data_IF_368013826891
#
_entry.id   IF_368013826891
#
_cell.length_a   1.000
_cell.length_b   1.000
_cell.length_c   1.000
_cell.angle_alpha   90.00
_cell.angle_beta   90.00
_cell.angle_gamma   90.00
#
_symmetry.space_group_name_H-M   'P 1'
#
loop_
_entity.id
_entity.type
_entity.pdbx_description
1 polymer ?
#
# COMPACT_ATOMS: atom_id res chain seq x y z
N UNK A 1 13.29 14.39 11.62
CA UNK A 1 12.10 14.18 10.74
C UNK A 1 12.90 14.18 9.37
N UNK A 2 13.94 14.96 8.61
CA UNK A 2 14.39 14.99 7.14
C UNK A 2 15.32 13.35 6.81
N UNK A 3 14.80 12.45 7.72
CA UNK A 3 15.30 11.16 7.17
C UNK A 3 14.53 10.11 7.60
N UNK A 4 13.35 10.46 7.33
CA UNK A 4 12.48 9.66 7.90
C UNK A 4 11.23 9.00 6.88
N UNK A 5 11.01 7.98 6.85
CA UNK A 5 10.27 7.37 5.78
C UNK A 5 8.85 6.60 6.06
N UNK A 6 8.02 6.95 5.80
CA UNK A 6 6.78 6.15 5.94
C UNK A 6 6.21 4.98 4.44
N UNK A 7 6.78 4.05 5.11
CA UNK A 7 6.39 2.42 4.37
C UNK A 7 4.86 2.09 4.55
N UNK A 8 4.10 2.09 3.05
CA UNK A 8 3.07 1.62 3.12
C UNK A 8 3.08 0.14 2.49
N UNK A 9 2.59 -0.96 3.44
CA UNK A 9 2.59 -2.04 2.60
C UNK A 9 1.01 -2.48 1.70
N UNK A 10 1.01 -2.99 0.69
CA UNK A 10 -0.21 -3.42 0.04
C UNK A 10 -0.80 -4.83 0.30
N UNK A 11 -2.05 -4.35 0.70
CA UNK A 11 -2.94 -5.20 0.89
C UNK A 11 -4.71 -5.56 0.65
N UNK A 12 -4.79 -4.64 -0.83
CA UNK A 12 -5.99 -5.12 -1.54
C UNK A 12 -6.87 -4.06 -0.06
N UNK A 13 -7.96 -4.91 -0.12
CA UNK A 13 -9.02 -4.51 1.19
C UNK A 13 -8.49 -4.14 2.52
N UNK A 14 -7.53 -4.99 2.85
CA UNK A 14 -6.81 -4.91 3.81
C UNK A 14 -6.22 -3.48 4.13
N UNK A 15 -5.66 -3.31 3.33
CA UNK A 15 -5.28 -1.33 2.98
C UNK A 15 -6.50 -0.32 3.66
N UNK A 16 -7.50 -0.68 4.32
CA UNK A 16 -8.41 0.05 4.81
C UNK A 16 -8.07 0.25 6.15
N UNK A 17 -7.19 -0.82 6.26
CA UNK A 17 -6.73 -0.41 7.84
C UNK A 17 -5.34 0.94 7.96
N UNK A 18 -4.69 0.84 6.73
CA UNK A 18 -4.06 1.56 6.76
C UNK A 18 -4.41 2.65 6.65
N UNK A 19 -5.71 3.02 5.86
CA UNK A 19 -6.70 4.22 5.81
C UNK A 19 -6.89 5.18 6.71
N UNK A 20 -7.37 3.96 8.22
CA UNK A 20 -7.75 4.86 9.56
C UNK A 20 -6.40 5.09 9.89
N UNK A 21 -4.62 4.54 9.69
CA UNK A 21 -4.19 5.20 10.30
C UNK A 21 -3.42 6.11 10.16
N UNK A 22 -3.81 6.48 8.27
CA UNK A 22 -3.03 7.90 7.43
C UNK A 22 -4.22 8.85 8.16
N UNK A 23 -5.47 8.39 8.75
CA UNK A 23 -6.48 9.32 9.06
C UNK A 23 -5.83 10.12 10.28
N UNK A 24 -5.68 9.60 11.31
CA UNK A 24 -5.10 10.30 12.79
C UNK A 24 -3.85 10.75 12.46
N UNK A 25 -2.86 10.33 11.86
CA UNK A 25 -1.60 11.25 11.24
C UNK A 25 -1.99 12.83 10.41
N UNK A 26 -2.97 12.51 9.76
CA UNK A 26 -3.48 13.70 8.84
C UNK A 26 -3.81 14.78 10.15
N UNK A 27 -4.59 14.06 10.96
CA UNK A 27 -5.48 15.23 11.95
C UNK A 27 -4.46 15.84 12.90
N UNK A 28 -3.32 14.78 13.33
CA UNK A 28 -2.21 15.04 14.33
C UNK A 28 -1.64 15.73 13.60
N UNK A 29 -1.55 16.49 12.27
CA UNK A 29 -0.77 17.40 11.42
C UNK A 29 0.79 16.40 11.49
N UNK A 30 0.78 15.42 11.04
CA UNK A 30 1.85 14.36 11.13
C UNK A 30 2.38 14.25 9.54
N UNK A 31 2.90 14.55 8.40
CA UNK A 31 3.41 14.21 7.52
C UNK A 31 5.12 14.28 7.70
N UNK A 32 4.76 13.20 7.26
CA UNK A 32 6.69 12.45 7.07
C UNK A 32 7.18 12.59 5.81
N UNK A 33 8.31 13.00 5.56
CA UNK A 33 8.59 13.72 4.54
C UNK A 33 8.94 12.67 2.93
N UNK A 34 9.39 11.22 3.51
CA UNK A 34 9.39 10.60 2.74
C UNK A 34 7.91 9.29 2.51
N UNK A 35 7.20 9.44 1.51
CA UNK A 35 6.27 8.06 1.59
C UNK A 35 6.61 7.18 0.39
N UNK A 36 6.14 5.71 0.92
CA UNK A 36 6.67 5.13 -0.22
C UNK A 36 5.69 3.89 0.31
N UNK A 37 4.50 3.66 -1.07
CA UNK A 37 3.70 2.59 -1.07
C UNK A 37 3.75 1.85 -1.60
N UNK A 38 3.07 0.60 -2.27
CA UNK A 38 2.84 -0.54 -2.71
C UNK A 38 0.98 -0.42 -2.86
N UNK A 39 0.49 -1.29 -3.80
CA UNK A 39 -1.06 -1.04 -4.40
C UNK A 39 -1.63 -0.17 -3.39
N UNK A 40 -2.66 -0.84 -2.52
CA UNK A 40 -3.35 -0.10 -1.89
C UNK A 40 -2.92 0.91 -0.84
N UNK A 41 -1.23 0.07 -0.56
CA UNK A 41 -0.65 1.33 0.11
C UNK A 41 -0.35 2.94 -0.38
N UNK A 42 0.22 2.52 -1.60
CA UNK A 42 0.38 3.45 -2.51
C UNK A 42 -0.79 4.59 -2.98
N UNK A 43 -1.82 4.15 -3.07
CA UNK A 43 -3.13 4.74 -3.13
C UNK A 43 -3.87 5.36 -1.90
N UNK A 44 -3.73 4.85 -0.22
CA UNK A 44 -3.73 5.56 0.35
C UNK A 44 -2.79 6.49 0.75
N UNK A 45 -1.63 6.51 0.76
CA UNK A 45 0.18 7.89 0.65
C UNK A 45 -0.60 8.80 -0.56
N UNK A 46 -1.25 8.22 -1.50
CA UNK A 46 -1.92 9.38 -2.64
C UNK A 46 -2.43 10.31 -1.81
N UNK A 47 -3.59 9.55 -1.57
CA UNK A 47 -4.29 10.70 -0.47
C UNK A 47 -3.62 11.77 0.38
N UNK A 48 -3.11 11.11 1.45
CA UNK A 48 -2.12 11.72 2.17
C UNK A 48 -1.29 12.78 1.69
N UNK A 49 -0.90 12.59 0.96
CA UNK A 49 0.22 13.45 0.19
C UNK A 49 -0.72 15.07 -0.52
N UNK A 50 -1.85 14.53 -0.72
CA UNK A 50 -3.18 15.32 -1.46
C UNK A 50 -3.70 15.92 -0.07
N UNK A 51 -3.66 15.73 1.15
CA UNK A 51 -3.78 16.32 2.22
C UNK A 51 -5.76 15.96 2.52
N UNK A 52 -5.90 15.11 1.72
CA UNK A 52 -7.60 14.81 1.63
C UNK A 52 -8.03 13.39 2.76
N UNK A 53 -8.41 13.88 3.58
CA UNK A 53 -8.50 13.62 5.08
C UNK A 53 -9.71 11.94 4.89
N UNK A 54 -10.57 12.50 4.32
CA UNK A 54 -11.87 11.50 4.13
C UNK A 54 -11.45 10.21 2.93
N UNK A 55 -11.00 10.77 2.11
CA UNK A 55 -10.81 10.38 0.65
C UNK A 55 -10.39 9.05 0.80
N UNK A 56 -9.47 8.30 1.48
CA UNK A 56 -9.49 6.79 1.68
C UNK A 56 -10.57 6.33 2.44
N UNK A 57 -11.64 6.47 2.54
CA UNK A 57 -12.59 5.96 3.47
C UNK A 57 -13.55 6.35 2.41
N UNK A 58 -13.89 6.78 2.05
CA UNK A 58 -14.94 7.22 0.98
C UNK A 58 -14.83 6.15 -0.31
N UNK A 59 -13.49 6.48 -0.83
CA UNK A 59 -13.18 5.79 -2.21
C UNK A 59 -13.41 4.18 -1.73
N UNK A 60 -12.69 3.90 -0.07
CA UNK A 60 -12.72 2.17 0.13
C UNK A 60 -13.89 1.99 0.64
N UNK A 61 -14.69 2.19 1.55
CA UNK A 61 -15.63 2.20 2.28
C UNK A 61 -17.03 2.17 1.49
N UNK A 62 -17.17 3.35 1.38
CA UNK A 62 -18.61 4.18 0.58
C UNK A 62 -18.70 3.57 -0.46
N UNK A 63 -17.78 3.30 -1.65
CA UNK A 63 -17.96 2.90 -3.02
C UNK A 63 -17.54 1.91 -3.26
N UNK A 64 -17.36 0.55 -1.98
CA UNK A 64 -17.41 -0.66 -1.96
C UNK A 64 -18.38 -1.31 -2.65
N UNK A 65 -19.35 -1.25 -2.40
CA UNK A 65 -20.91 -2.28 -2.62
C UNK A 65 -21.42 -1.23 -4.22
N UNK A 66 -20.67 -0.06 -4.90
CA UNK A 66 -20.83 0.06 -6.39
C UNK A 66 -20.26 -0.89 -7.14
N UNK A 67 -21.89 -1.30 -7.72
CA UNK A 67 -21.35 -2.35 -8.58
C UNK A 67 -20.16 -2.82 -9.71
N UNK A 68 -19.88 -1.31 -10.57
CA UNK A 68 -18.55 -1.47 -11.16
C UNK A 68 -17.36 -1.51 -10.26
N UNK A 69 -17.13 -1.46 -9.04
CA UNK A 69 -16.06 -1.22 -7.92
C UNK A 69 -15.20 -3.05 -8.06
N UNK A 70 -16.04 -3.87 -7.29
CA UNK A 70 -15.57 -5.25 -7.46
C UNK A 70 -16.99 -6.01 -7.81
N UNK A 71 -16.58 -6.70 -9.11
CA UNK A 71 -17.53 -7.37 -10.17
C UNK A 71 -17.31 -8.33 -10.56
N UNK A 72 -17.94 -10.06 -9.51
CA UNK A 72 -17.79 -11.58 -9.79
C UNK A 72 -18.32 -11.55 -10.96
N UNK A 73 -19.53 -11.13 -11.85
CA UNK A 73 -19.82 -11.20 -13.21
C UNK A 73 -18.74 -10.52 -14.15
N UNK A 74 -18.32 -9.28 -14.39
CA UNK A 74 -17.08 -8.83 -14.79
C UNK A 74 -15.59 -9.71 -15.03
N UNK A 75 -15.38 -10.41 -13.84
CA UNK A 75 -14.09 -11.51 -13.17
C UNK A 75 -14.48 -12.63 -14.37
N UNK A 76 -15.51 -13.20 -14.47
CA UNK A 76 -15.73 -14.76 -15.10
C UNK A 76 -15.92 -14.01 -16.84
N UNK A 77 -16.24 -12.68 -16.97
CA UNK A 77 -16.70 -12.12 -18.20
C UNK A 77 -14.93 -12.16 -18.69
N UNK A 78 -14.55 -11.53 -18.49
CA UNK A 78 -13.06 -10.43 -18.87
C UNK A 78 -12.05 -10.11 -18.15
N UNK A 79 -11.94 -11.29 -16.91
CA UNK A 79 -10.80 -11.44 -16.04
C UNK A 79 -10.81 -10.67 -15.20
N UNK A 80 -11.59 -9.32 -15.03
CA UNK A 80 -11.26 -8.24 -14.22
C UNK A 80 -11.99 -8.44 -12.99
N UNK A 81 -11.51 -8.61 -12.03
CA UNK A 81 -12.10 -8.58 -10.47
C UNK A 81 -13.02 -7.23 -10.14
N UNK A 82 -11.59 -5.95 -10.05
CA UNK A 82 -11.84 -4.99 -9.21
C UNK A 82 -11.66 -4.07 -10.81
N UNK A 83 -12.73 -2.48 -10.80
CA UNK A 83 -13.03 -2.00 -11.98
C UNK A 83 -11.86 -1.23 -11.93
N UNK A 84 -10.74 -1.64 -12.49
CA UNK A 84 -9.78 -0.74 -13.11
C UNK A 84 -9.95 0.65 -13.50
N UNK A 85 -10.54 0.84 -14.70
CA UNK A 85 -11.26 2.13 -14.97
C UNK A 85 -12.17 2.57 -14.06
N UNK A 86 -13.02 2.33 -12.93
CA UNK A 86 -13.71 2.67 -12.51
C UNK A 86 -13.16 3.38 -10.76
N UNK A 87 -12.14 2.31 -10.39
CA UNK A 87 -11.26 3.25 -9.68
C UNK A 87 -10.18 4.10 -9.47
N UNK A 88 -9.61 4.41 -11.11
CA UNK A 88 -8.59 5.20 -11.65
C UNK A 88 -8.76 6.30 -12.57
N UNK A 89 -9.64 5.95 -13.19
CA UNK A 89 -10.68 6.92 -14.43
C UNK A 89 -11.66 7.65 -13.29
N UNK A 90 -12.96 7.20 -13.18
CA UNK A 90 -14.35 7.38 -13.03
C UNK A 90 -14.16 8.14 -11.25
N UNK A 91 -13.52 7.09 -10.49
CA UNK A 91 -13.46 7.83 -9.11
C UNK A 91 -12.85 8.99 -8.96
N UNK A 92 -11.30 9.08 -9.16
CA UNK A 92 -10.67 10.38 -9.09
C UNK A 92 -11.32 11.53 -9.67
N UNK A 93 -12.12 11.21 -11.15
CA UNK A 93 -12.04 12.36 -12.14
C UNK A 93 -13.72 12.83 -11.49
N UNK A 94 -14.56 12.20 -11.23
CA UNK A 94 -15.82 12.49 -11.15
C UNK A 94 -16.42 12.22 -9.88
N UNK A 95 -16.33 10.99 -8.71
CA UNK A 95 -17.36 10.41 -8.15
C UNK A 95 -16.44 10.80 -6.68
N UNK A 96 -15.43 10.76 -6.32
CA UNK A 96 -14.34 11.36 -5.44
C UNK A 96 -12.90 12.63 -6.31
N UNK A 97 -13.37 13.65 -6.65
CA UNK A 97 -12.42 14.15 -7.32
C UNK A 97 -10.75 14.25 -6.02
N UNK A 98 -10.11 13.67 -7.31
CA UNK A 98 -8.46 13.54 -6.47
C UNK A 98 -8.10 15.42 -6.73
N UNK A 99 -7.33 15.65 -5.51
CA UNK A 99 -6.61 17.28 -5.37
C UNK A 99 -5.09 17.04 -6.06
N UNK A 100 -5.29 17.36 -7.33
CA UNK A 100 -4.05 17.21 -7.78
C UNK A 100 -3.51 18.28 -7.82
N UNK A 101 -3.89 19.50 -7.26
CA UNK A 101 -3.11 20.65 -7.08
C UNK A 101 -2.12 20.48 -5.58
N UNK A 102 -2.99 20.08 -4.68
CA UNK A 102 -2.63 19.53 -3.47
C UNK A 102 -1.17 18.62 -3.31
N UNK A 103 -1.80 17.62 -4.23
CA UNK A 103 -0.34 16.54 -4.46
C UNK A 103 0.86 17.00 -5.21
N UNK A 104 0.54 17.97 -6.26
CA UNK A 104 1.70 18.48 -6.56
C UNK A 104 2.84 19.56 -6.10
N UNK A 105 2.48 19.90 -5.14
CA UNK A 105 3.13 21.09 -4.53
C UNK A 105 3.36 20.72 -2.66
N UNK A 106 2.73 19.63 -2.93
CA UNK A 106 3.30 18.63 -1.61
C UNK A 106 4.80 18.72 -1.63
N UNK A 107 5.32 18.78 -0.62
CA UNK A 107 7.00 19.07 -0.77
C UNK A 107 7.54 17.13 -0.24
N UNK A 108 6.91 16.84 0.35
CA UNK A 108 7.09 15.03 0.53
C UNK A 108 7.53 14.26 -0.64
N UNK A 109 8.19 13.48 -0.56
CA UNK A 109 8.56 12.62 -1.72
C UNK A 109 7.54 11.30 -1.62
N UNK A 110 6.86 11.38 -2.84
CA UNK A 110 5.90 9.71 -2.93
C UNK A 110 6.69 9.13 -3.99
N UNK A 111 7.03 7.97 -3.27
CA UNK A 111 7.11 6.73 -4.40
C UNK A 111 6.01 5.52 -4.38
N UNK A 112 5.70 5.32 -5.35
CA UNK A 112 5.15 4.12 -5.91
C UNK A 112 5.78 2.88 -6.52
N UNK A 113 5.78 1.54 -5.81
CA UNK A 113 5.90 0.66 -6.22
C UNK A 113 4.90 -0.67 -7.22
N UNK A 114 5.75 -1.21 -8.30
CA UNK A 114 5.20 -1.49 -9.44
C UNK A 114 6.33 -2.89 -9.58
N UNK A 115 5.84 -3.73 -10.11
CA UNK A 115 6.44 -5.03 -10.88
C UNK A 115 6.85 -4.99 -12.25
N UNK A 116 7.92 -4.88 -12.66
CA UNK A 116 8.47 -5.69 -13.93
C UNK A 116 7.68 -6.78 -14.38
N UNK A 117 6.86 -6.83 -15.60
CA UNK A 117 6.66 -8.35 -15.58
C UNK A 117 7.69 -9.38 -16.76
N UNK A 118 8.91 -8.39 -16.93
CA UNK A 118 9.80 -8.91 -17.86
C UNK A 118 11.31 -9.71 -17.00
N UNK A 119 11.58 -8.66 -16.19
CA UNK A 119 12.00 -8.83 -15.05
C UNK A 119 11.84 -9.69 -13.75
N UNK A 120 11.00 -9.83 -13.52
CA UNK A 120 10.25 -9.51 -12.46
C UNK A 120 10.43 -9.01 -10.60
N UNK A 121 11.41 -7.75 -11.40
CA UNK A 121 11.84 -6.76 -10.29
C UNK A 121 10.83 -5.91 -10.01
N UNK A 122 11.33 -5.01 -8.62
CA UNK A 122 10.55 -3.97 -8.54
C UNK A 122 10.86 -2.74 -9.53
N UNK A 123 10.39 -2.07 -9.81
CA UNK A 123 10.23 -0.73 -10.11
C UNK A 123 9.71 0.55 -9.59
N UNK A 124 10.31 1.26 -9.50
CA UNK A 124 9.90 2.35 -8.43
C UNK A 124 9.89 4.08 -9.47
N UNK A 125 8.50 4.08 -8.93
CA UNK A 125 8.27 5.69 -9.57
C UNK A 125 8.06 6.71 -8.47
N UNK A 126 8.71 8.01 -8.32
CA UNK A 126 8.77 9.28 -7.85
C UNK A 126 7.08 9.82 -8.42
N UNK A 127 7.18 10.97 -7.61
CA UNK A 127 6.30 11.63 -8.04
C UNK A 127 6.06 12.34 -8.87
N UNK A 128 4.99 12.60 -10.57
CA UNK A 128 5.04 12.79 -11.77
C UNK A 128 3.62 13.92 -11.34
N UNK A 129 4.48 15.28 -11.89
CA UNK A 129 3.34 16.27 -11.85
C UNK A 129 2.66 16.34 -12.82
N UNK A 130 2.28 14.88 -13.65
CA UNK A 130 1.28 14.74 -14.64
C UNK A 130 0.15 13.82 -14.14
N UNK A 131 -1.06 14.19 -14.23
CA UNK A 131 -2.19 13.67 -13.91
C UNK A 131 -2.18 12.11 -14.14
N UNK A 132 -1.85 12.27 -15.26
CA UNK A 132 -2.07 10.86 -16.14
C UNK A 132 -1.19 9.94 -15.90
N UNK A 133 0.20 10.58 -15.78
CA UNK A 133 1.29 9.69 -15.35
C UNK A 133 0.93 8.99 -13.49
N UNK A 134 0.51 9.79 -12.66
CA UNK A 134 0.48 8.85 -11.45
C UNK A 134 -1.01 8.18 -11.66
N UNK A 135 -2.18 8.59 -12.12
CA UNK A 135 -3.21 7.58 -11.98
C UNK A 135 -3.02 6.13 -12.78
N UNK A 136 -2.10 6.31 -13.78
CA UNK A 136 -1.57 4.94 -14.58
C UNK A 136 -0.30 3.96 -13.48
N UNK A 137 0.31 4.94 -13.07
CA UNK A 137 1.26 4.26 -12.05
C UNK A 137 0.51 3.47 -10.93
N UNK A 138 -0.36 4.38 -10.14
CA UNK A 138 -1.27 4.06 -8.98
C UNK A 138 -1.67 2.66 -9.72
N UNK A 139 -2.46 2.34 -11.02
CA UNK A 139 -3.60 2.09 -11.48
C UNK A 139 -2.69 0.42 -11.53
N UNK A 140 -0.90 0.19 -12.24
CA UNK A 140 -0.52 -0.40 -12.17
C UNK A 140 -0.14 -0.84 -11.27
N UNK A 141 0.47 -0.27 -10.04
CA UNK A 141 0.65 -0.73 -8.57
C UNK A 141 -0.50 -1.84 -8.10
N UNK A 142 -1.56 -1.56 -8.66
CA UNK A 142 -2.69 -2.52 -8.38
C UNK A 142 -3.18 -3.19 -9.05
N UNK A 143 -2.35 -3.75 -9.92
CA UNK A 143 -3.16 -4.67 -10.96
C UNK A 143 -2.77 -5.90 -10.61
N UNK A 144 -3.55 -6.76 -10.05
CA UNK A 144 -3.42 -8.23 -9.50
C UNK A 144 -3.12 -9.03 -10.64
N UNK A 145 -2.38 -9.94 -10.15
CA UNK A 145 -2.32 -11.21 -11.78
C UNK A 145 -3.89 -11.78 -11.93
N UNK A 146 -3.77 -12.79 -13.09
CA UNK A 146 -4.95 -12.98 -12.98
C UNK A 146 -6.47 -12.44 -12.74
N UNK A 147 -6.24 -10.97 -12.26
CA UNK A 147 -7.55 -10.35 -11.67
C UNK A 147 -7.83 -8.58 -12.45
N UNK A 148 -6.54 -8.49 -13.43
CA UNK A 148 -6.42 -6.84 -14.06
C UNK A 148 -5.28 -7.57 -15.47
N UNK A 149 -5.49 -6.04 -16.09
CA UNK A 149 -4.54 -6.14 -17.00
C UNK A 149 -2.88 -5.57 -16.96
N UNK A 150 -2.03 -6.12 -17.51
CA UNK A 150 -0.70 -5.54 -17.74
C UNK A 150 -0.48 -4.19 -17.85
N UNK A 151 -0.34 -2.79 -17.43
CA UNK A 151 -0.38 -1.76 -18.03
C UNK A 151 1.34 -1.55 -18.54
N UNK A 152 1.37 -1.07 -19.52
CA UNK A 152 2.23 -0.41 -20.13
C UNK A 152 2.53 0.97 -19.80
N UNK A 153 3.68 1.22 -19.36
CA UNK A 153 4.12 2.56 -19.10
C UNK A 153 5.78 2.78 -19.53
N UNK A 154 6.07 3.88 -19.45
CA UNK A 154 7.36 4.21 -20.37
C UNK A 154 8.28 3.13 -20.67
N UNK A 155 7.84 2.49 -21.43
CA UNK A 155 8.42 0.95 -22.22
C UNK A 155 8.24 -0.21 -21.57
N UNK A 156 7.82 -0.20 -20.09
CA UNK A 156 7.58 -1.32 -19.17
C UNK A 156 6.66 -2.06 -18.85
N UNK A 157 6.56 -3.06 -18.80
CA UNK A 157 4.99 -4.19 -18.72
C UNK A 157 5.09 -4.19 -17.41
N UNK A 158 4.12 -3.49 -16.51
CA UNK A 158 3.38 -2.82 -15.07
C UNK A 158 2.67 -3.99 -14.51
N UNK A 159 3.05 -4.91 -13.35
CA UNK A 159 2.02 -5.43 -12.15
C UNK A 159 1.76 -5.07 -11.01
N UNK A 160 1.11 -5.13 -9.70
CA UNK A 160 0.89 -4.93 -8.59
C UNK A 160 2.02 -5.00 -7.91
N UNK A 161 2.72 -4.06 -7.36
CA UNK A 161 4.10 -4.08 -6.81
C UNK A 161 4.36 -4.93 -5.39
N UNK A 162 3.11 -5.47 -4.74
CA UNK A 162 2.71 -6.35 -3.89
C UNK A 162 3.51 -7.80 -4.48
N UNK A 163 3.96 -8.33 -6.12
CA UNK A 163 4.47 -9.00 -6.36
C UNK A 163 5.97 -9.46 -6.17
N UNK A 164 6.62 -8.53 -6.30
CA UNK A 164 7.82 -8.50 -5.89
C UNK A 164 8.42 -7.94 -4.95
N UNK A 165 7.78 -6.91 -4.41
CA UNK A 165 8.00 -5.70 -2.95
C UNK A 165 7.02 -5.44 -2.42
N UNK A 166 5.74 -6.12 -1.28
CA UNK A 166 4.79 -6.05 -0.62
C UNK A 166 4.83 -4.79 0.30
N UNK A 167 6.53 -4.79 0.67
CA UNK A 167 6.47 -4.01 2.08
C UNK A 167 8.33 -2.82 2.03
N UNK A 168 8.38 -2.23 0.97
CA UNK A 168 9.29 -1.63 0.11
C UNK A 168 10.35 -0.63 1.45
N UNK A 169 10.65 -1.10 2.26
CA UNK A 169 11.31 -0.52 3.48
C UNK A 169 12.58 -0.76 3.16
N UNK A 170 13.22 -1.69 2.58
CA UNK A 170 14.81 -1.48 1.63
C UNK A 170 14.99 -0.66 0.43
N UNK A 171 13.70 -0.29 0.01
CA UNK A 171 14.09 1.17 -1.12
C UNK A 171 14.04 2.12 -0.19
N UNK A 172 13.46 2.55 1.05
CA UNK A 172 13.16 3.41 1.67
C UNK A 172 14.24 3.73 2.52
N UNK A 173 15.24 2.62 2.70
CA UNK A 173 16.53 3.20 2.99
C UNK A 173 17.51 2.80 2.29
N UNK A 174 17.52 2.78 1.19
CA UNK A 174 18.29 2.90 -0.65
C UNK A 174 18.37 4.51 -0.67
N UNK A 175 17.51 5.00 -0.32
CA UNK A 175 16.71 6.77 -0.66
C UNK A 175 16.92 7.62 0.61
N UNK A 176 17.91 6.90 1.74
CA UNK A 176 18.41 8.22 2.64
C UNK A 176 17.77 7.64 4.21
N UNK A 177 16.78 7.36 3.88
CA UNK A 177 15.91 7.12 5.05
C UNK A 177 16.49 6.30 6.48
N UNK A 178 17.05 6.69 7.72
CA UNK A 178 17.42 6.19 8.73
C UNK A 178 16.49 5.19 9.68
N UNK A 179 15.72 6.07 9.79
CA UNK A 179 14.24 5.97 10.62
C UNK A 179 13.21 5.55 10.12
N UNK A 180 12.44 4.63 9.77
CA UNK A 180 10.91 4.42 8.96
C UNK A 180 9.71 3.90 9.97
N UNK A 181 8.81 4.62 10.11
CA UNK A 181 7.20 4.52 10.03
C UNK A 181 6.51 3.66 9.53
N UNK A 182 6.59 2.10 9.33
CA UNK A 182 5.90 1.17 8.69
C UNK A 182 4.92 0.53 9.04
N UNK A 183 3.84 0.69 8.02
CA UNK A 183 2.01 0.50 8.57
C UNK A 183 2.34 -1.05 7.45
N UNK A 184 1.94 -2.28 8.37
CA UNK A 184 1.43 -3.31 7.94
C UNK A 184 0.10 -3.53 7.97
N UNK A 185 -0.74 -4.67 7.10
CA UNK A 185 -1.87 -5.40 6.92
C UNK A 185 -2.10 -5.95 7.35
N UNK A 186 -1.18 -7.01 8.21
CA UNK A 186 -1.27 -8.16 8.67
C UNK A 186 -0.84 -8.06 9.88
N UNK A 187 -1.58 -8.91 10.62
CA UNK A 187 -1.17 -8.98 12.62
C UNK A 187 0.26 -10.23 12.71
N UNK A 188 0.54 -9.55 13.65
CA UNK A 188 1.95 -9.91 14.25
C UNK A 188 2.15 -11.62 14.09
N UNK A 189 2.98 -12.34 13.26
CA UNK A 189 3.06 -13.26 13.53
C UNK A 189 2.29 -14.25 12.29
N UNK A 190 1.87 -13.30 11.44
CA UNK A 190 1.72 -13.98 9.75
C UNK A 190 2.63 -14.13 8.99
N UNK A 191 2.92 -15.39 8.76
CA UNK A 191 3.81 -15.93 7.68
C UNK A 191 3.10 -15.95 6.20
N UNK A 192 3.10 -15.90 4.97
CA UNK A 192 2.58 -15.89 4.05
C UNK A 192 3.28 -17.48 3.45
N UNK A 193 2.17 -18.21 2.67
CA UNK A 193 2.42 -19.47 2.31
C UNK A 193 3.06 -19.44 0.45
N UNK A 194 3.38 -20.46 -0.05
CA UNK A 194 3.67 -20.53 -1.31
C UNK A 194 2.12 -20.62 -2.22
N UNK A 195 2.56 -20.12 -3.34
CA UNK A 195 1.32 -20.29 -4.24
C UNK A 195 0.99 -21.78 -5.18
N UNK A 196 0.28 -22.35 -5.40
CA UNK A 196 0.18 -24.13 -5.84
C UNK A 196 -0.53 -23.68 -7.29
N UNK A 197 -0.33 -22.44 -7.39
CA UNK A 197 -0.87 -22.35 -9.12
C UNK A 197 0.01 -21.88 -10.17
N UNK A 198 1.34 -22.89 -10.54
CA UNK A 198 2.09 -23.10 -11.12
C UNK A 198 1.73 -22.85 -13.09
N UNK A 199 1.12 -24.17 -12.89
CA UNK A 199 0.74 -24.43 -14.62
C UNK A 199 -0.25 -23.29 -15.12
N UNK A 200 -0.85 -22.57 -14.33
CA UNK A 200 -1.74 -21.61 -14.82
C UNK A 200 -1.10 -20.08 -15.05
N UNK A 201 -0.32 -20.24 -14.35
CA UNK A 201 0.34 -18.63 -14.44
C UNK A 201 1.64 -18.73 -15.34
N UNK A 202 1.73 -20.33 -15.71
CA UNK A 202 2.67 -20.18 -16.87
C UNK A 202 2.22 -20.29 -18.21
N UNK A 203 0.77 -21.00 -17.85
CA UNK A 203 -0.03 -20.91 -19.30
C UNK A 203 -0.24 -19.48 -19.51
N UNK A 204 -0.79 -18.34 -18.59
CA UNK A 204 -1.33 -17.19 -19.11
C UNK A 204 0.13 -16.20 -18.93
N UNK A 205 1.25 -16.04 -18.39
CA UNK A 205 2.26 -15.42 -18.32
C UNK A 205 3.86 -15.80 -18.85
N UNK A 206 3.76 -16.77 -19.42
CA UNK A 206 4.60 -17.69 -20.05
C UNK A 206 5.98 -16.79 -20.93
N UNK A 207 5.32 -15.97 -21.48
CA UNK A 207 6.45 -14.87 -22.16
C UNK A 207 6.78 -13.55 -21.11
N UNK A 208 6.76 -13.62 -19.59
CA UNK A 208 6.96 -13.10 -18.45
C UNK A 208 7.94 -13.78 -17.17
N UNK A 209 8.33 -14.60 -17.91
CA UNK A 209 9.10 -15.48 -17.04
C UNK A 209 9.79 -14.50 -15.81
N UNK A 210 10.19 -13.50 -15.98
CA UNK A 210 10.27 -12.93 -14.17
C UNK A 210 8.96 -12.54 -13.62
N UNK A 211 8.12 -12.27 -14.04
CA UNK A 211 6.36 -11.99 -13.14
C UNK A 211 6.03 -13.74 -12.82
N UNK A 212 6.76 -14.31 -13.60
CA UNK A 212 6.08 -15.44 -12.86
C UNK A 212 6.99 -16.24 -12.17
N UNK A 213 8.03 -15.75 -12.01
CA UNK A 213 9.39 -16.37 -11.09
C UNK A 213 9.17 -15.31 -9.67
N UNK A 214 8.43 -14.41 -10.08
CA UNK A 214 8.37 -13.55 -8.84
C UNK A 214 7.05 -13.89 -8.02
N UNK A 215 6.34 -13.81 -8.48
CA UNK A 215 4.95 -14.09 -7.83
C UNK A 215 5.24 -16.01 -7.29
N UNK A 216 6.38 -16.49 -7.50
CA UNK A 216 6.36 -18.10 -6.62
C UNK A 216 7.26 -18.03 -5.72
N UNK A 217 8.24 -16.46 -5.56
CA UNK A 217 8.98 -16.06 -4.48
C UNK A 217 8.57 -15.44 -3.88
N UNK A 218 7.71 -14.42 -3.96
CA UNK A 218 6.80 -13.44 -3.54
C UNK A 218 6.41 -13.83 -1.65
N UNK A 219 6.23 -15.41 -1.13
CA UNK A 219 6.16 -15.73 -0.03
C UNK A 219 7.70 -15.49 0.80
N UNK A 220 8.40 -15.80 0.28
CA UNK A 220 10.16 -15.94 0.55
C UNK A 220 10.31 -14.40 0.75
N UNK A 221 9.87 -13.37 0.08
CA UNK A 221 10.43 -12.06 -0.02
C UNK A 221 9.37 -11.70 1.13
N UNK A 222 8.35 -11.22 1.31
CA UNK A 222 7.36 -11.45 2.19
C UNK A 222 8.31 -11.40 3.24
N UNK A 223 8.06 -12.61 3.94
CA UNK A 223 8.17 -13.57 5.07
C UNK A 223 9.87 -13.18 5.71
N UNK A 224 10.65 -12.43 4.81
CA UNK A 224 11.93 -12.29 4.68
C UNK A 224 12.17 -10.81 5.45
N UNK A 225 11.20 -9.98 4.64
CA UNK A 225 11.42 -8.91 4.98
C UNK A 225 10.01 -8.22 6.30
N UNK A 226 9.11 -9.26 6.41
CA UNK A 226 8.65 -9.35 8.12
C UNK A 226 9.73 -9.64 8.95
N UNK A 227 10.87 -10.92 8.98
CA UNK A 227 12.29 -11.40 9.88
C UNK A 227 12.86 -9.54 10.00
N UNK A 228 13.19 -9.30 8.68
CA UNK A 228 13.94 -7.97 8.98
C UNK A 228 13.52 -6.92 9.29
N UNK A 229 12.08 -6.59 9.52
CA UNK A 229 11.29 -5.67 10.00
C UNK A 229 10.99 -5.57 11.63
N UNK A 230 10.92 -6.72 11.98
CA UNK A 230 11.10 -7.35 13.42
C UNK A 230 12.33 -7.21 14.41
N UNK A 231 13.70 -7.11 13.40
CA UNK A 231 15.17 -6.92 13.80
C UNK A 231 14.96 -5.75 13.47
N UNK A 232 14.40 -5.27 12.73
CA UNK A 232 14.90 -3.11 12.56
C UNK A 232 14.40 -2.84 13.51
N UNK A 233 12.63 -3.02 14.05
CA UNK A 233 12.08 -2.36 14.88
C UNK A 233 12.67 -2.71 16.40
N UNK A 234 12.91 -3.86 16.92
CA UNK A 234 13.88 -4.40 17.87
C UNK A 234 14.96 -2.98 18.66
N UNK A 235 15.68 -2.79 16.97
CA UNK A 235 16.90 -1.82 17.18
C UNK A 235 16.63 -0.36 17.57
N UNK A 236 15.54 0.02 17.34
CA UNK A 236 14.64 1.35 17.41
C UNK A 236 15.01 2.02 15.68
N UNK A 237 15.25 1.14 14.52
CA UNK A 237 15.23 1.97 13.44
C UNK A 237 14.12 1.98 12.86
N UNK A 238 12.78 0.89 13.47
CA UNK A 238 11.50 0.99 12.48
C UNK A 238 10.43 1.00 13.63
N UNK A 239 9.25 2.22 13.17
CA UNK A 239 8.25 2.45 14.21
C UNK A 239 6.78 1.11 13.58
N UNK A 240 6.05 0.32 14.12
CA UNK A 240 5.59 -1.07 13.45
C UNK A 240 4.20 -0.51 13.86
N UNK A 241 3.34 0.12 12.62
CA UNK A 241 1.92 0.08 13.44
C UNK A 241 1.02 -1.35 12.52
N UNK A 242 0.49 -2.11 12.90
CA UNK A 242 0.13 -3.41 12.45
C UNK A 242 -1.28 -3.74 13.07
N UNK A 243 -2.41 -4.51 12.56
CA UNK A 243 -3.62 -4.75 13.25
C UNK A 243 -3.33 -5.80 14.33
N UNK A 244 -3.50 -5.63 15.97
CA UNK A 244 -3.31 -6.09 16.72
C UNK A 244 -4.51 -6.84 17.06
N UNK A 245 -5.94 -7.00 16.98
CA UNK A 245 -7.52 -7.40 16.97
C UNK A 245 -7.35 -8.74 15.20
N UNK A 246 -8.11 -9.47 15.77
CA UNK A 246 -7.70 -10.72 14.59
C UNK A 246 -8.60 -9.56 13.06
N UNK A 247 -7.81 -10.40 12.57
CA UNK A 247 -8.33 -9.58 11.16
C UNK A 247 -9.45 -10.54 10.10
N UNK A 248 -10.43 -9.69 10.21
CA UNK A 248 -11.67 -10.17 9.31
C UNK A 248 -11.68 -10.08 7.82
N UNK A 249 -11.00 -8.56 7.82
CA UNK A 249 -10.86 -8.65 6.30
C UNK A 249 -10.25 -9.49 5.31
N UNK A 250 -10.44 -9.70 4.31
CA UNK A 250 -10.09 -10.41 2.92
C UNK A 250 -9.15 -9.35 1.98
N UNK A 251 -8.17 -10.27 1.23
CA UNK A 251 -7.76 -8.89 0.19
C UNK A 251 -8.97 -8.26 -0.56
N UNK A 252 -9.86 -9.17 -0.76
CA UNK A 252 -11.23 -9.22 -1.37
C UNK A 252 -12.28 -9.21 -0.36
N UNK A 253 -13.11 -7.91 -0.17
CA UNK A 253 -14.23 -7.70 1.25
C UNK A 253 -15.39 -6.57 0.50
N UNK A 254 -16.26 -6.83 0.34
CA UNK A 254 -17.39 -5.97 0.05
C UNK A 254 -18.25 -5.52 1.14
N UNK A 255 -17.68 -6.20 2.46
CA UNK A 255 -19.05 -5.75 3.46
C UNK A 255 -18.61 -4.35 4.01
N UNK A 256 -18.75 -2.90 4.06
CA UNK A 256 -18.57 -1.89 4.52
C UNK A 256 -18.57 -1.90 5.89
N UNK A 257 -19.12 -3.03 6.88
CA UNK A 257 -19.54 -2.75 8.02
C UNK A 257 -18.19 -3.45 8.58
N UNK A 258 -17.64 -4.28 8.01
CA UNK A 258 -16.39 -4.91 8.40
C UNK A 258 -14.82 -4.31 8.14
N UNK A 259 -15.06 -3.26 6.94
CA UNK A 259 -14.23 -2.78 5.98
C UNK A 259 -13.61 -1.49 7.44
N UNK A 260 -15.20 -0.98 7.56
CA UNK A 260 -15.33 0.05 9.03
C UNK A 260 -14.46 0.13 10.19
N UNK A 261 -14.92 -1.55 10.45
CA UNK A 261 -14.01 -2.17 11.97
C UNK A 261 -12.66 -2.11 11.29
N UNK A 262 -12.21 -2.45 10.44
CA UNK A 262 -10.75 -2.43 10.37
C UNK A 262 -10.30 -1.48 10.18
N UNK A 263 -10.91 -0.14 9.80
CA UNK A 263 -10.25 1.03 9.87
C UNK A 263 -10.01 1.87 11.10
N UNK A 264 -11.61 1.51 11.10
CA UNK A 264 -11.31 2.07 13.17
C UNK A 264 -10.33 1.72 13.93
N UNK A 265 -9.91 0.34 13.76
CA UNK A 265 -8.94 -0.52 14.16
C UNK A 265 -7.64 0.10 14.01
N UNK A 266 -7.50 0.83 13.13
CA UNK A 266 -6.58 1.24 12.13
C UNK A 266 -6.02 2.76 13.05
N UNK A 267 -7.27 3.52 12.99
CA UNK A 267 -7.37 4.67 13.67
C UNK A 267 -6.96 4.86 14.98
N UNK A 268 -7.67 3.74 15.94
CA UNK A 268 -7.22 3.35 17.25
C UNK A 268 -5.90 3.02 17.45
N UNK A 269 -5.37 1.86 16.72
CA UNK A 269 -3.54 1.75 16.92
C UNK A 269 -2.89 2.85 16.83
N UNK A 270 -3.55 3.52 15.73
CA UNK A 270 -2.56 4.95 15.62
C UNK A 270 -2.21 6.15 16.58
N UNK A 271 -3.56 6.16 17.25
CA UNK A 271 -3.82 6.73 18.07
C UNK A 271 -3.21 6.09 19.61
N UNK A 272 -3.17 5.08 19.93
CA UNK A 272 -2.32 4.23 21.01
C UNK A 272 -1.15 4.18 20.84
N UNK A 273 -0.35 4.35 19.83
CA UNK A 273 0.83 4.55 19.72
C UNK A 273 1.73 6.03 19.10
N UNK A 274 0.83 7.42 19.32
CA UNK A 274 1.03 8.48 19.49
C UNK A 274 2.75 8.68 20.08
N UNK A 275 2.23 8.69 21.54
CA UNK A 275 3.70 9.23 22.46
C UNK A 275 4.50 8.37 21.95
N UNK A 276 4.36 7.22 21.47
CA UNK A 276 5.72 6.35 20.74
C UNK A 276 6.07 6.85 19.25
N UNK A 277 5.14 7.53 18.89
CA UNK A 277 5.44 7.78 17.09
C UNK A 277 6.03 9.27 17.45
N UNK A 278 5.63 10.09 18.42
CA UNK A 278 5.86 11.28 18.35
C UNK A 278 7.86 11.35 18.94
N UNK A 279 7.67 10.69 19.92
CA UNK A 279 9.21 9.74 20.40
C UNK A 279 9.79 9.54 19.48
N UNK A 280 9.70 8.84 18.58
CA UNK A 280 10.37 8.31 17.72
C UNK A 280 10.72 8.74 16.31
N UNK A 281 9.83 10.12 16.27
CA UNK A 281 9.93 11.35 14.61
C UNK A 281 10.94 12.07 15.51
N UNK A 282 10.88 12.81 16.46
CA UNK A 282 11.62 13.92 17.43
C UNK A 282 12.69 13.23 17.47
N UNK A 283 13.39 11.96 18.14
CA UNK A 283 14.80 11.25 18.43
C UNK A 283 14.70 11.67 20.04
N UNK A 284 14.15 12.21 20.94
CA UNK A 284 14.39 11.98 22.15
C UNK A 284 13.81 10.49 22.98
N UNK A 285 14.31 9.82 23.81
CA UNK A 285 14.10 8.77 24.92
C UNK A 285 13.12 9.60 25.99
N UNK A 286 12.14 8.25 26.31
CA UNK A 286 11.17 9.24 27.52
C UNK A 286 12.19 9.51 28.64
N UNK A 287 12.35 10.61 28.90
CA UNK A 287 12.77 10.80 30.68
C UNK A 287 12.08 10.00 31.62
N UNK A 288 12.61 8.59 31.96
CA UNK A 288 12.40 8.30 32.80
C UNK A 288 11.71 8.57 33.58
N UNK A 289 10.54 7.79 33.52
CA UNK A 289 9.57 8.32 34.69
C UNK A 289 10.04 8.12 36.21
N UNK A 290 10.55 8.52 36.62
CA UNK A 290 10.99 7.63 38.49
C UNK A 290 9.71 7.90 39.07
N UNK A 291 9.11 6.95 39.35
CA UNK A 291 7.71 6.29 40.46
C UNK A 291 9.12 5.28 41.19
#
# INVERSE_FOLDING_TARGET
MKSTGLVLEGGGMRGVFTAGVIRYLMEQGIYIPYVIGVSAGACNGSSYISRQIDRNRITNIDFVRHPEYISLKRFFKKRELFGMDFIFDKMPNELAPFDFETFNQAQEEFVVGTTDCKSGEPVYFEKSSSRNDILTILRASSSLPLMAPIINFQGKYLMDGGISDPIPIRKSERDGNVKNVVILTRNKGYKKTEQSMKWLLQRKYGQYEGLVNAIFNRHKVYNDTIDYLEDQEAKGNVLIIRPSEKLEVGRVERNPKKLGRLYQQGYEEAKRNNENLIEFLSGQTPAATLV
#
